data_IF_282544122506
#
_entry.id   IF_282544122506
#
_cell.length_a   1.000
_cell.length_b   1.000
_cell.length_c   1.000
_cell.angle_alpha   90.00
_cell.angle_beta   90.00
_cell.angle_gamma   90.00
#
_symmetry.space_group_name_H-M   'P 1'
#
loop_
_entity.id
_entity.type
_entity.pdbx_description
1 polymer ?
#
# COMPACT_ATOMS: atom_id res chain seq x y z
N UNK A 1 13.02 45.83 -11.97
CA UNK A 1 13.29 44.38 -12.55
C UNK A 1 11.82 43.57 -12.12
N UNK A 2 11.73 43.28 -13.69
CA UNK A 2 10.38 42.21 -13.90
C UNK A 2 10.32 40.76 -12.78
N UNK A 3 10.04 40.64 -11.74
CA UNK A 3 9.82 39.21 -11.49
C UNK A 3 9.31 37.91 -12.51
N UNK A 4 10.28 37.24 -12.24
CA UNK A 4 10.09 36.14 -13.19
C UNK A 4 9.66 35.30 -12.45
N UNK A 5 7.63 35.57 -12.18
CA UNK A 5 7.07 34.75 -11.46
C UNK A 5 6.85 33.05 -12.10
N UNK A 6 7.02 31.73 -11.46
CA UNK A 6 6.47 30.90 -11.59
C UNK A 6 5.14 31.07 -11.99
N UNK A 7 5.07 30.48 -13.72
CA UNK A 7 3.84 30.52 -14.04
C UNK A 7 2.87 28.98 -13.89
N UNK A 8 2.75 28.52 -12.97
CA UNK A 8 2.01 27.69 -12.90
C UNK A 8 0.96 27.40 -13.83
N UNK A 9 1.03 26.08 -14.56
CA UNK A 9 -0.21 25.99 -15.72
C UNK A 9 -0.84 25.08 -14.78
N UNK A 10 -2.35 24.43 -14.52
CA UNK A 10 -2.83 23.50 -14.09
C UNK A 10 -3.70 22.83 -15.37
N UNK A 11 -3.72 21.58 -15.48
CA UNK A 11 -4.08 20.84 -16.53
C UNK A 11 -4.97 19.84 -15.92
N UNK A 12 -5.28 18.96 -16.33
CA UNK A 12 -6.16 17.36 -16.74
C UNK A 12 -5.95 16.87 -14.96
N UNK A 13 -7.06 16.66 -14.59
CA UNK A 13 -7.27 15.84 -13.33
C UNK A 13 -6.32 14.77 -12.93
N UNK A 14 -5.69 14.41 -12.30
CA UNK A 14 -4.92 13.48 -12.45
C UNK A 14 -5.81 12.51 -11.22
N UNK A 15 -6.41 13.05 -10.28
CA UNK A 15 -7.27 12.39 -8.92
C UNK A 15 -8.07 12.53 -8.03
N UNK A 16 -8.60 11.95 -7.02
CA UNK A 16 -9.20 12.86 -6.35
C UNK A 16 -8.38 12.05 -4.99
N UNK A 17 -7.55 13.27 -3.84
CA UNK A 17 -6.87 13.23 -2.69
C UNK A 17 -7.83 13.41 -1.92
N UNK A 18 -7.73 12.63 -0.48
CA UNK A 18 -8.34 12.47 0.52
C UNK A 18 -8.70 14.07 0.77
N UNK A 19 -8.02 15.08 0.85
CA UNK A 19 -7.85 16.47 1.29
C UNK A 19 -8.45 17.14 0.39
N UNK A 20 -8.40 17.04 -1.42
CA UNK A 20 -8.28 17.83 -2.53
C UNK A 20 -8.07 17.18 -3.44
N UNK A 21 -8.72 17.93 -4.38
CA UNK A 21 -8.18 17.19 -5.98
C UNK A 21 -6.71 17.28 -6.62
N UNK A 22 -6.44 16.40 -7.53
CA UNK A 22 -4.70 16.53 -7.70
C UNK A 22 -4.57 16.82 -9.09
N UNK A 23 -4.22 17.88 -9.53
CA UNK A 23 -4.01 17.93 -11.43
C UNK A 23 -2.40 17.62 -11.98
N UNK A 24 -1.95 17.73 -12.75
CA UNK A 24 -1.00 17.95 -13.60
C UNK A 24 -0.96 19.48 -13.66
N UNK A 25 0.17 19.32 -13.62
CA UNK A 25 0.40 20.72 -13.40
C UNK A 25 2.39 21.18 -14.77
N UNK A 26 2.56 22.33 -15.01
CA UNK A 26 3.43 22.52 -15.65
C UNK A 26 3.95 23.50 -15.18
N UNK A 27 5.10 23.70 -14.81
CA UNK A 27 5.73 24.33 -13.61
C UNK A 27 7.01 24.77 -14.30
N UNK A 28 7.52 26.44 -14.68
CA UNK A 28 8.50 26.85 -15.32
C UNK A 28 9.86 26.06 -14.84
N UNK A 29 9.85 25.91 -13.66
CA UNK A 29 11.70 25.52 -12.97
C UNK A 29 11.16 24.03 -13.13
N UNK A 30 10.69 23.29 -12.08
CA UNK A 30 10.54 22.53 -12.43
C UNK A 30 9.82 20.93 -13.71
N UNK A 31 9.13 21.75 -14.40
CA UNK A 31 8.62 21.12 -15.49
C UNK A 31 7.01 20.75 -15.37
N UNK A 32 6.86 19.26 -15.87
CA UNK A 32 6.04 18.50 -14.92
C UNK A 32 5.55 18.62 -13.26
N UNK A 33 4.60 18.58 -12.80
CA UNK A 33 4.19 18.57 -11.69
C UNK A 33 2.94 17.91 -11.08
N UNK A 34 2.86 17.41 -10.41
CA UNK A 34 1.39 17.37 -9.67
C UNK A 34 0.96 18.63 -8.68
N UNK A 35 -0.25 18.87 -8.80
CA UNK A 35 -0.84 20.30 -7.63
C UNK A 35 -1.72 19.80 -7.63
N UNK A 36 -2.40 19.63 -5.95
CA UNK A 36 -3.11 19.12 -4.99
C UNK A 36 -3.70 20.43 -4.69
N UNK A 37 -5.21 20.52 -5.20
CA UNK A 37 -5.89 22.09 -5.00
C UNK A 37 -6.63 21.54 -3.51
N UNK A 38 -6.20 22.20 -2.25
CA UNK A 38 -7.35 22.22 -1.53
C UNK A 38 -8.33 23.76 -1.10
N UNK A 39 -9.71 23.24 -1.19
CA UNK A 39 -10.46 24.78 -1.71
C UNK A 39 -11.12 25.13 -0.88
N UNK A 40 -11.52 26.36 -0.24
CA UNK A 40 -12.32 26.46 0.58
C UNK A 40 -14.08 25.92 0.58
N UNK A 41 -14.22 25.31 1.93
CA UNK A 41 -15.76 25.01 1.74
C UNK A 41 -16.65 25.93 1.86
N UNK A 42 -18.09 25.38 1.09
CA UNK A 42 -19.08 26.89 1.38
C UNK A 42 -19.55 27.37 2.86
N UNK A 43 -19.11 25.84 4.01
CA UNK A 43 -19.64 25.86 4.98
C UNK A 43 -18.26 26.45 5.92
N UNK A 44 -17.50 26.83 5.66
CA UNK A 44 -15.83 27.37 5.73
C UNK A 44 -16.18 29.28 6.26
N UNK A 45 -16.56 29.66 7.68
CA UNK A 45 -16.12 31.17 7.39
C UNK A 45 -15.46 32.21 7.24
N UNK A 46 -14.84 33.09 7.15
CA UNK A 46 -13.68 33.28 6.74
C UNK A 46 -12.51 33.29 7.46
N UNK A 47 -13.28 33.31 9.30
CA UNK A 47 -11.79 32.93 10.39
C UNK A 47 -11.55 31.82 10.18
N UNK A 48 -12.57 30.47 9.92
CA UNK A 48 -11.94 29.39 9.53
C UNK A 48 -11.27 29.04 8.72
N UNK A 49 -11.36 29.90 7.54
CA UNK A 49 -10.52 29.75 6.17
C UNK A 49 -8.86 29.83 6.57
N UNK A 50 -9.08 30.89 7.05
CA UNK A 50 -7.42 31.59 7.95
C UNK A 50 -6.59 31.05 8.52
N UNK A 51 -7.43 30.31 9.72
CA UNK A 51 -6.98 29.10 10.56
C UNK A 51 -6.82 28.26 9.63
N UNK A 52 -7.45 27.63 9.00
CA UNK A 52 -7.13 26.54 8.13
C UNK A 52 -5.65 27.02 6.97
N UNK A 53 -5.41 27.34 6.62
CA UNK A 53 -4.41 28.45 5.48
C UNK A 53 -3.50 28.36 6.26
N UNK A 54 -3.37 29.09 7.52
CA UNK A 54 -2.05 29.17 9.08
C UNK A 54 -2.06 27.63 9.08
N UNK A 55 -2.84 26.85 9.05
CA UNK A 55 -2.06 25.49 9.47
C UNK A 55 -1.65 24.64 8.55
N UNK A 56 -2.27 24.95 6.69
CA UNK A 56 -1.81 24.35 5.98
C UNK A 56 -0.25 24.95 5.59
N UNK A 57 0.58 26.20 5.58
CA UNK A 57 1.63 26.83 5.66
C UNK A 57 2.16 26.28 6.37
N UNK A 58 1.70 26.10 7.81
CA UNK A 58 2.55 25.47 8.81
C UNK A 58 3.36 24.15 8.22
N UNK A 59 2.08 23.30 8.38
CA UNK A 59 2.68 21.81 7.57
C UNK A 59 3.92 21.65 6.18
N UNK A 60 2.74 22.79 5.75
CA UNK A 60 4.06 23.35 3.84
C UNK A 60 5.79 23.35 4.30
N UNK A 61 5.63 23.98 5.87
CA UNK A 61 7.00 24.19 5.74
C UNK A 61 7.93 23.43 6.45
N UNK A 62 7.15 22.52 7.06
CA UNK A 62 7.73 22.02 7.44
C UNK A 62 8.07 20.03 6.33
N UNK A 63 6.76 19.69 5.32
CA UNK A 63 6.89 19.13 4.21
C UNK A 63 7.97 19.60 3.63
N UNK A 64 8.26 20.75 3.45
CA UNK A 64 9.37 21.38 2.70
C UNK A 64 10.48 21.12 2.63
N UNK A 65 10.86 20.87 4.23
CA UNK A 65 12.41 20.27 5.14
C UNK A 65 12.48 18.96 5.10
N UNK A 66 11.55 17.77 4.68
CA UNK A 66 11.14 16.41 4.92
C UNK A 66 11.86 16.02 3.00
N UNK A 67 13.08 16.50 2.85
CA UNK A 67 13.46 16.11 1.26
C UNK A 67 14.44 14.88 1.81
N UNK A 68 13.80 13.51 0.86
CA UNK A 68 14.30 12.50 0.85
C UNK A 68 14.05 11.33 -0.62
N UNK A 69 14.60 10.91 -0.84
CA UNK A 69 14.56 10.26 -2.47
C UNK A 69 13.16 9.16 -2.21
N UNK A 70 12.83 8.99 -1.39
CA UNK A 70 11.75 8.18 -0.68
C UNK A 70 10.50 9.05 -0.24
N UNK A 71 10.32 10.47 -0.30
CA UNK A 71 9.68 10.96 0.02
C UNK A 71 9.09 11.92 -1.33
N UNK A 72 8.08 12.44 -1.62
CA UNK A 72 7.57 13.31 -2.62
C UNK A 72 7.54 14.59 -2.01
N UNK A 73 8.87 15.34 -3.29
CA UNK A 73 9.12 16.28 -2.50
C UNK A 73 7.99 17.59 -2.78
N UNK A 74 7.70 18.15 -2.02
CA UNK A 74 6.83 19.47 -2.16
C UNK A 74 8.07 20.62 -2.26
N UNK A 75 7.73 20.94 -3.85
CA UNK A 75 8.05 21.73 -4.23
C UNK A 75 8.13 23.38 -3.95
N UNK A 76 6.70 23.82 -3.70
CA UNK A 76 6.38 25.15 -2.89
C UNK A 76 4.96 25.14 -2.72
N UNK A 77 4.30 25.80 -2.09
CA UNK A 77 2.91 26.55 -2.23
C UNK A 77 2.77 27.58 -2.78
N UNK A 78 1.34 28.16 -3.41
CA UNK A 78 0.46 28.57 -3.99
C UNK A 78 -0.37 29.26 -3.29
N UNK A 79 -1.10 30.54 -3.38
CA UNK A 79 -2.41 30.43 -3.01
C UNK A 79 -3.08 31.28 -4.22
N UNK A 80 -4.29 30.33 -4.86
CA UNK A 80 -5.00 31.35 -5.66
C UNK A 80 -6.18 31.45 -5.38
N UNK A 81 -7.03 32.70 -5.40
CA UNK A 81 -8.01 32.45 -5.08
C UNK A 81 -8.35 32.43 -3.33
N UNK A 82 -9.54 31.40 -3.29
CA UNK A 82 -9.97 30.63 -2.16
C UNK A 82 -9.50 29.14 -2.00
N UNK A 83 -8.02 28.93 -2.97
CA UNK A 83 -7.51 27.77 -2.82
C UNK A 83 -5.96 27.64 -2.87
N UNK A 84 -5.74 26.78 -1.80
CA UNK A 84 -4.22 26.49 -1.66
C UNK A 84 -3.69 25.14 -2.71
N UNK A 85 -2.82 25.78 -3.75
CA UNK A 85 -1.63 25.15 -4.19
C UNK A 85 -0.84 24.65 -3.72
N UNK A 86 -0.70 22.79 -3.61
CA UNK A 86 0.63 22.29 -3.25
C UNK A 86 1.71 21.77 -4.59
N UNK A 87 2.23 22.01 -5.18
CA UNK A 87 3.16 22.32 -6.54
C UNK A 87 4.19 21.10 -5.31
N UNK A 88 3.73 19.89 -6.53
CA UNK A 88 5.10 18.64 -5.91
C UNK A 88 5.23 17.82 -7.28
N UNK A 89 6.65 16.76 -7.11
CA UNK A 89 7.07 15.78 -7.87
C UNK A 89 5.63 15.11 -8.29
N UNK A 90 6.14 15.33 -9.73
CA UNK A 90 5.01 14.22 -10.70
C UNK A 90 5.98 12.77 -10.75
N UNK A 91 4.91 11.49 -10.13
CA UNK A 91 5.39 10.51 -10.13
C UNK A 91 4.66 9.64 -11.53
N UNK A 92 4.95 9.77 -12.77
CA UNK A 92 5.23 9.27 -13.35
C UNK A 92 4.33 7.85 -13.69
N UNK A 93 5.26 6.74 -12.84
CA UNK A 93 4.30 5.35 -12.70
C UNK A 93 3.03 5.56 -11.88
N UNK A 94 2.78 6.53 -11.30
CA UNK A 94 1.00 6.28 -10.57
C UNK A 94 1.11 5.82 -9.23
N UNK A 95 0.41 5.38 -8.33
CA UNK A 95 0.17 4.65 -7.36
C UNK A 95 0.43 3.13 -7.33
N UNK A 96 0.97 2.62 -6.14
CA UNK A 96 0.83 1.13 -6.14
C UNK A 96 -1.02 0.47 -5.98
N UNK A 97 -1.59 1.49 -6.16
CA UNK A 97 -3.43 0.91 -6.32
C UNK A 97 -4.04 0.56 -7.03
N UNK A 98 -3.13 1.18 -8.77
CA UNK A 98 -3.68 0.41 -9.72
C UNK A 98 -2.77 -1.30 -9.62
N UNK A 99 -1.61 -1.43 -9.17
CA UNK A 99 -1.18 -2.63 -9.06
C UNK A 99 -1.65 -3.59 -7.89
N UNK A 100 -2.53 -3.11 -6.52
CA UNK A 100 -3.41 -3.68 -5.69
C UNK A 100 -4.48 -3.91 -6.78
N UNK A 101 -4.90 -3.68 -7.57
CA UNK A 101 -6.52 -3.79 -8.03
C UNK A 101 -6.18 -4.58 -9.43
N UNK A 102 -4.97 -5.04 -9.92
CA UNK A 102 -4.86 -5.43 -10.93
C UNK A 102 -4.52 -7.20 -10.17
N UNK A 103 -4.03 -7.21 -9.07
CA UNK A 103 -4.05 -8.72 -8.27
C UNK A 103 -2.49 -8.27 -7.55
N UNK A 104 -2.85 -9.57 -6.83
CA UNK A 104 -0.92 -9.99 -5.84
C UNK A 104 0.37 -9.44 -6.74
N UNK A 105 0.96 -8.52 -6.07
CA UNK A 105 2.38 -8.32 -6.42
C UNK A 105 3.25 -9.77 -5.96
N UNK A 106 4.76 -9.59 -6.88
CA UNK A 106 5.28 -10.90 -6.15
C UNK A 106 5.99 -10.13 -5.82
N UNK A 107 6.39 -11.33 -4.55
CA UNK A 107 7.81 -10.70 -2.97
C UNK A 107 8.63 -10.37 -3.06
N UNK A 108 9.29 -10.11 -4.53
CA UNK A 108 10.19 -9.65 -5.01
C UNK A 108 9.93 -8.11 -4.87
N UNK A 109 8.56 -7.53 -5.92
CA UNK A 109 8.32 -6.44 -5.84
C UNK A 109 7.59 -5.94 -4.66
N UNK A 110 6.94 -6.37 -3.78
CA UNK A 110 6.19 -6.25 -2.47
C UNK A 110 7.60 -5.18 -1.66
N UNK A 111 8.47 -6.17 -1.47
CA UNK A 111 9.66 -6.13 -0.78
C UNK A 111 10.36 -5.09 -1.18
N UNK A 112 10.81 -4.53 -2.59
CA UNK A 112 11.65 -3.53 -2.98
C UNK A 112 10.49 -2.43 -2.32
N UNK A 113 9.13 -2.18 -2.56
CA UNK A 113 8.16 -1.28 -2.46
C UNK A 113 8.49 -0.95 -0.70
N UNK A 114 8.48 -2.18 0.05
CA UNK A 114 8.22 -2.40 1.17
C UNK A 114 9.76 -1.44 1.69
N UNK A 115 11.13 -1.41 1.25
CA UNK A 115 11.95 -1.30 1.88
C UNK A 115 11.89 0.32 1.47
N UNK A 116 11.69 0.83 0.10
CA UNK A 116 11.67 2.05 -0.82
C UNK A 116 10.64 2.62 0.76
N UNK A 117 9.68 2.22 0.75
CA UNK A 117 8.33 3.04 2.31
C UNK A 117 9.40 3.39 2.98
N UNK A 118 9.80 2.30 3.81
CA UNK A 118 10.09 2.40 4.98
C UNK A 118 11.42 3.30 5.34
N UNK A 119 12.56 3.45 4.00
CA UNK A 119 13.49 4.45 4.26
C UNK A 119 12.82 5.45 3.86
N UNK A 120 11.91 5.89 3.64
CA UNK A 120 11.04 7.32 3.75
C UNK A 120 10.64 7.37 4.85
N UNK A 121 9.28 6.73 4.99
CA UNK A 121 9.21 6.33 6.78
C UNK A 121 10.13 6.87 7.90
N UNK A 122 11.44 6.39 7.87
CA UNK A 122 12.65 6.63 9.04
C UNK A 122 13.16 7.90 8.70
N UNK A 123 13.24 8.61 7.96
CA UNK A 123 13.49 9.29 6.92
C UNK A 123 12.61 10.80 7.63
N UNK A 124 11.48 10.34 8.17
CA UNK A 124 9.98 11.47 8.67
C UNK A 124 10.10 10.76 9.66
N UNK A 125 10.12 10.13 10.42
CA UNK A 125 9.95 9.68 11.84
C UNK A 125 11.08 10.37 12.49
N UNK A 126 12.34 10.44 12.21
CA UNK A 126 13.61 11.03 12.56
C UNK A 126 13.21 12.87 12.65
N UNK A 127 12.57 13.39 11.95
CA UNK A 127 11.92 14.58 12.31
C UNK A 127 11.28 15.19 13.15
N UNK A 128 10.14 13.50 13.81
CA UNK A 128 9.14 13.70 14.40
C UNK A 128 7.97 13.85 13.70
N UNK A 129 7.81 13.22 12.30
CA UNK A 129 6.78 13.51 11.03
C UNK A 129 6.39 12.60 11.63
N UNK A 130 5.08 11.75 11.45
CA UNK A 130 3.82 10.60 11.12
C UNK A 130 3.55 11.23 9.95
N UNK A 131 3.03 10.02 9.36
CA UNK A 131 2.65 10.40 7.85
C UNK A 131 0.59 9.80 7.65
N UNK A 132 0.24 9.07 8.83
CA UNK A 132 -1.16 8.86 9.31
C UNK A 132 -2.26 8.16 8.24
N UNK A 133 -1.50 8.15 6.98
CA UNK A 133 -2.16 7.44 5.89
C UNK A 133 -1.80 6.83 4.77
N UNK A 134 -0.62 5.83 5.04
CA UNK A 134 0.29 4.76 4.25
C UNK A 134 -1.11 4.02 3.81
N UNK A 135 -1.17 4.01 2.65
CA UNK A 135 -1.87 2.84 2.05
C UNK A 135 -1.72 2.77 -0.08
N UNK A 136 -2.57 1.57 -0.58
CA UNK A 136 -1.49 1.47 -1.91
C UNK A 136 -1.72 2.69 -2.34
N UNK A 137 -2.47 3.84 -2.61
CA UNK A 137 -2.93 4.68 -3.19
C UNK A 137 -2.16 5.89 -3.27
N UNK A 138 -1.57 5.84 -1.87
CA UNK A 138 -0.34 6.49 -1.58
C UNK A 138 1.09 6.49 -1.59
N UNK A 139 1.60 5.09 -2.41
CA UNK A 139 2.42 5.07 -2.44
C UNK A 139 3.02 4.91 -3.71
N UNK A 140 3.67 5.87 -4.18
CA UNK A 140 3.60 6.57 -5.83
C UNK A 140 5.27 6.10 -6.21
N UNK A 141 4.86 5.81 -7.45
CA UNK A 141 6.05 5.26 -8.72
C UNK A 141 6.62 6.41 -9.82
N UNK A 142 7.68 6.90 -8.96
CA UNK A 142 8.58 7.67 -10.17
C UNK A 142 8.85 6.99 -11.69
N UNK A 143 9.20 7.61 -12.57
CA UNK A 143 9.96 7.94 -13.79
C UNK A 143 11.09 6.41 -13.76
N UNK A 144 11.70 6.50 -12.60
CA UNK A 144 12.77 5.12 -12.38
C UNK A 144 12.03 4.09 -11.80
N UNK A 145 11.22 3.86 -11.25
CA UNK A 145 10.45 2.74 -10.90
C UNK A 145 10.53 2.63 -9.46
N UNK A 146 11.06 3.55 -8.45
CA UNK A 146 11.08 3.82 -6.92
C UNK A 146 9.71 4.40 -6.60
N UNK A 147 9.59 3.63 -5.39
CA UNK A 147 8.60 3.78 -4.55
C UNK A 147 8.58 5.25 -3.65
N UNK A 148 7.66 5.89 -3.52
CA UNK A 148 7.68 7.52 -2.83
C UNK A 148 6.50 7.64 -1.85
N UNK A 149 6.53 7.99 -0.46
CA UNK A 149 5.61 8.41 0.39
C UNK A 149 4.76 9.53 -0.24
N UNK A 150 3.64 9.49 -0.89
CA UNK A 150 2.85 10.75 -0.92
C UNK A 150 2.01 10.98 -0.03
N UNK A 151 1.19 12.51 -0.28
CA UNK A 151 -0.01 12.63 0.58
C UNK A 151 0.52 12.76 2.34
N UNK A 152 1.21 13.06 2.14
CA UNK A 152 2.13 12.89 4.05
C UNK A 152 1.42 14.75 4.39
N UNK A 153 1.00 14.12 5.82
CA UNK A 153 1.50 15.84 6.60
C UNK A 153 0.02 16.54 6.73
N UNK A 154 -0.63 16.00 5.67
CA UNK A 154 -2.10 16.81 5.47
C UNK A 154 -3.40 16.07 6.49
N UNK A 155 -2.58 14.99 7.16
CA UNK A 155 -3.32 14.40 7.90
C UNK A 155 -3.52 14.31 9.29
N UNK A 156 -4.21 14.98 10.13
CA UNK A 156 -4.19 15.50 11.56
C UNK A 156 -4.87 14.14 12.52
N UNK A 157 -4.55 14.20 13.91
CA UNK A 157 -5.20 12.92 14.16
C UNK A 157 -6.57 13.49 14.82
N UNK A 158 -7.09 14.44 14.60
CA UNK A 158 -8.46 15.25 14.61
C UNK A 158 -9.24 14.95 13.63
N UNK A 159 -8.60 15.20 11.77
CA UNK A 159 -8.75 14.64 10.47
C UNK A 159 -9.02 13.05 10.55
N UNK A 160 -8.04 12.23 10.84
CA UNK A 160 -8.13 10.69 10.89
C UNK A 160 -9.75 10.12 11.70
N UNK A 161 -9.72 10.62 12.69
CA UNK A 161 -10.82 10.00 13.41
C UNK A 161 -12.32 10.73 12.65
N UNK A 162 -12.38 11.97 12.19
CA UNK A 162 -13.66 12.47 12.16
C UNK A 162 -13.84 12.39 10.52
N UNK A 163 -12.79 12.43 9.36
CA UNK A 163 -12.88 11.93 8.02
C UNK A 163 -13.20 10.35 7.50
N UNK A 164 -12.38 9.76 8.75
CA UNK A 164 -12.37 8.37 8.48
C UNK A 164 -14.02 7.49 8.64
N UNK A 165 -15.38 8.47 8.79
CA UNK A 165 -16.68 7.90 8.95
C UNK A 165 -17.43 8.14 7.68
N UNK A 166 -16.58 9.45 7.21
CA UNK A 166 -17.21 9.58 6.05
C UNK A 166 -16.61 9.39 4.80
N UNK A 167 -15.44 8.93 4.50
CA UNK A 167 -14.85 8.66 3.45
C UNK A 167 -14.52 6.94 2.85
N UNK A 168 -15.11 6.26 4.06
CA UNK A 168 -14.65 5.08 3.86
C UNK A 168 -13.80 4.21 4.36
N UNK A 169 -12.66 5.13 4.21
CA UNK A 169 -11.31 4.64 4.33
C UNK A 169 -10.75 4.65 6.04
N UNK A 170 -11.01 3.22 6.89
CA UNK A 170 -11.06 3.06 8.13
C UNK A 170 -10.24 1.82 8.37
N UNK A 171 -9.60 1.37 6.92
CA UNK A 171 -8.84 -0.01 7.30
C UNK A 171 -7.63 0.12 7.47
N UNK A 172 -7.04 1.24 7.31
CA UNK A 172 -5.78 1.04 8.12
C UNK A 172 -5.30 1.86 9.17
N UNK A 173 -6.26 2.42 9.90
CA UNK A 173 -6.17 2.45 11.12
C UNK A 173 -5.82 1.51 12.38
N UNK A 174 -4.83 2.07 13.09
CA UNK A 174 -4.38 0.83 14.02
C UNK A 174 -5.33 0.51 15.53
N UNK A 175 -5.38 -0.47 15.63
CA UNK A 175 -6.48 -0.60 16.89
C UNK A 175 -6.22 -0.08 17.98
N UNK A 176 -5.46 0.83 18.68
CA UNK A 176 -4.74 2.13 19.10
C UNK A 176 -5.61 3.25 19.58
N UNK A 177 -5.80 3.46 18.22
CA UNK A 177 -6.19 4.29 17.67
C UNK A 177 -7.76 4.44 17.09
N UNK A 178 -7.99 3.61 17.02
CA UNK A 178 -9.31 3.05 17.11
C UNK A 178 -10.53 3.32 18.76
N UNK A 179 -9.06 3.21 19.54
CA UNK A 179 -9.40 3.20 20.92
C UNK A 179 -9.56 4.71 21.63
N UNK A 180 -9.13 5.89 20.56
CA UNK A 180 -9.04 6.83 21.45
C UNK A 180 -7.58 7.19 21.99
N UNK A 181 -6.75 6.18 21.16
CA UNK A 181 -4.87 6.41 21.79
C UNK A 181 -4.38 7.57 20.16
N UNK A 182 -3.84 8.37 20.40
CA UNK A 182 -3.27 9.12 19.80
C UNK A 182 -2.21 8.67 18.64
N UNK A 183 -1.74 9.25 17.30
CA UNK A 183 -1.07 8.42 16.45
C UNK A 183 0.66 8.50 16.78
N UNK A 184 1.24 7.75 16.13
CA UNK A 184 2.44 7.46 16.86
C UNK A 184 3.44 6.56 15.82
N UNK A 185 5.00 6.65 15.71
CA UNK A 185 4.97 5.52 14.59
C UNK A 185 5.16 4.79 14.51
N UNK A 186 4.26 3.73 15.45
CA UNK A 186 4.11 2.43 15.47
C UNK A 186 2.62 2.18 14.41
N UNK A 187 1.63 3.19 14.64
CA UNK A 187 0.50 3.66 13.74
C UNK A 187 0.89 3.67 12.61
N UNK A 188 2.01 4.34 11.83
CA UNK A 188 2.30 4.39 10.64
C UNK A 188 2.84 2.90 10.21
N UNK A 189 3.87 1.97 11.01
CA UNK A 189 4.11 0.58 10.71
C UNK A 189 2.94 -0.21 10.55
N UNK A 190 1.95 0.16 11.50
CA UNK A 190 0.46 -0.84 11.44
C UNK A 190 0.05 -0.39 10.07
N UNK A 191 0.05 0.84 9.06
CA UNK A 191 -0.70 1.28 8.37
C UNK A 191 0.21 0.64 7.40
N UNK A 192 1.12 0.65 7.09
CA UNK A 192 2.53 -0.44 6.24
C UNK A 192 2.19 -1.68 6.09
N UNK A 193 1.63 -2.84 7.52
CA UNK A 193 1.81 -3.78 7.54
C UNK A 193 -0.11 -4.53 6.52
N UNK A 194 -0.89 -3.32 6.72
CA UNK A 194 -2.24 -3.67 6.20
C UNK A 194 -1.75 -3.05 5.03
N UNK A 195 -1.03 -2.49 4.44
CA UNK A 195 -0.46 -2.02 2.83
C UNK A 195 -0.11 -3.44 2.00
N UNK A 196 0.97 -3.41 2.73
CA UNK A 196 1.94 -5.05 2.49
C UNK A 196 1.03 -6.61 2.66
N UNK A 197 0.37 -6.83 3.34
CA UNK A 197 -1.04 -7.52 3.35
C UNK A 197 -1.79 -7.27 2.11
N UNK A 198 -2.53 -6.20 1.81
CA UNK A 198 -3.15 -5.86 0.66
C UNK A 198 -2.47 -6.33 -0.45
N UNK A 199 -1.51 -5.60 -0.84
CA UNK A 199 -0.47 -5.53 -2.10
C UNK A 199 -0.07 -7.31 -2.22
N UNK A 200 -0.12 -7.83 -1.04
CA UNK A 200 0.65 -9.99 -1.54
C UNK A 200 -0.86 -10.30 -1.66
N UNK A 201 -1.77 -10.14 -1.92
CA UNK A 201 -2.82 -10.51 -2.22
C UNK A 201 -4.07 -9.86 -3.35
N UNK A 202 -3.66 -8.88 -3.63
CA UNK A 202 -4.36 -8.04 -4.89
C UNK A 202 -5.97 -7.94 -3.85
N UNK A 203 -6.79 -7.02 -4.86
CA UNK A 203 -7.98 -6.43 -4.36
C UNK A 203 -9.20 -7.30 -4.15
N UNK A 204 -9.05 -8.08 -4.98
CA UNK A 204 -10.23 -9.41 -5.35
C UNK A 204 -10.22 -10.65 -4.15
N UNK A 205 -9.20 -10.99 -3.98
CA UNK A 205 -8.63 -11.71 -2.77
C UNK A 205 -8.89 -11.34 -1.38
N UNK A 206 -8.47 -9.78 -1.08
CA UNK A 206 -8.54 -8.82 0.17
C UNK A 206 -10.50 -8.94 0.21
N UNK A 207 -10.94 -8.41 -0.69
CA UNK A 207 -12.54 -8.03 -0.47
C UNK A 207 -13.10 -9.15 -0.44
N UNK A 208 -12.71 -10.32 -0.67
CA UNK A 208 -13.65 -12.01 -0.14
C UNK A 208 -13.02 -12.53 0.73
N UNK A 209 -12.27 -12.33 1.26
CA UNK A 209 -11.28 -13.28 2.27
C UNK A 209 -11.13 -12.37 3.42
N UNK A 210 -11.23 -11.35 3.76
CA UNK A 210 -10.79 -10.79 5.15
C UNK A 210 -11.85 -10.14 5.16
N UNK A 211 -13.12 -9.19 4.19
CA UNK A 211 -14.04 -8.17 4.63
C UNK A 211 -13.31 -6.90 4.48
N UNK A 212 -14.50 -5.83 5.33
CA UNK A 212 -13.46 -4.64 5.64
C UNK A 212 -13.03 -4.25 6.86
N UNK A 213 -11.60 -3.84 7.31
CA UNK A 213 -10.97 -3.89 8.19
C UNK A 213 -11.85 -3.23 9.24
N UNK A 214 -12.22 -2.21 8.97
CA UNK A 214 -13.72 -1.30 10.03
C UNK A 214 -13.93 -2.15 10.54
N UNK A 215 -14.83 -3.23 10.25
CA UNK A 215 -15.72 -4.15 11.01
C UNK A 215 -15.51 -5.18 11.61
N UNK A 216 -13.49 -5.00 11.91
CA UNK A 216 -12.99 -6.02 12.73
C UNK A 216 -12.23 -5.90 13.05
N UNK A 217 -10.69 -4.91 12.84
CA UNK A 217 -9.97 -4.43 13.79
C UNK A 217 -10.38 -3.62 14.95
N UNK A 218 -11.58 -3.37 15.38
CA UNK A 218 -11.80 -2.68 16.29
C UNK A 218 -12.32 -3.69 17.60
N UNK A 219 -12.67 -5.07 17.77
CA UNK A 219 -12.54 -6.21 17.87
C UNK A 219 -11.69 -6.82 18.27
N UNK A 220 -10.32 -6.36 18.00
CA UNK A 220 -9.48 -7.15 18.15
C UNK A 220 -8.87 -8.47 17.44
N UNK A 221 -7.63 -8.92 17.48
CA UNK A 221 -6.79 -9.95 17.21
C UNK A 221 -6.74 -10.05 15.85
N UNK A 222 -7.13 -9.23 14.92
CA UNK A 222 -7.77 -9.09 13.53
C UNK A 222 -6.16 -9.62 13.08
N UNK A 223 -5.30 -9.65 13.09
CA UNK A 223 -3.93 -10.14 12.92
C UNK A 223 -3.69 -11.90 12.82
N UNK A 224 -4.33 -12.23 13.39
CA UNK A 224 -4.73 -13.36 13.88
C UNK A 224 -5.50 -14.33 13.25
N UNK A 225 -6.85 -13.54 12.69
CA UNK A 225 -7.88 -13.88 12.01
C UNK A 225 -7.29 -14.04 10.07
N UNK A 226 -6.35 -13.58 9.95
CA UNK A 226 -6.11 -13.22 8.88
C UNK A 226 -5.42 -14.59 7.95
N UNK A 227 -6.37 -14.84 6.33
CA UNK A 227 -6.19 -15.69 5.88
C UNK A 227 -5.01 -15.00 4.67
N UNK A 228 -4.01 -16.15 4.09
CA UNK A 228 -3.13 -16.43 3.05
C UNK A 228 -3.67 -16.56 2.02
N UNK A 229 -2.95 -16.34 0.89
CA UNK A 229 -2.88 -17.29 -0.29
C UNK A 229 -1.59 -18.11 0.35
N UNK A 230 -1.62 -19.12 -0.37
CA UNK A 230 -0.82 -20.34 0.10
C UNK A 230 0.96 -20.52 0.01
N UNK A 231 1.14 -19.97 -1.59
CA UNK A 231 2.26 -19.78 -1.94
C UNK A 231 3.17 -18.27 -0.92
N UNK A 232 2.49 -17.83 -0.03
CA UNK A 232 3.26 -16.69 1.12
C UNK A 232 3.99 -17.06 2.11
N UNK A 233 4.53 -17.02 2.15
CA UNK A 233 6.30 -17.77 3.14
C UNK A 233 5.86 -17.63 4.61
N UNK A 234 6.00 -18.44 5.40
CA UNK A 234 5.36 -18.40 6.91
C UNK A 234 6.35 -16.97 7.52
N UNK A 235 7.52 -16.85 6.76
CA UNK A 235 8.39 -15.59 7.32
C UNK A 235 8.11 -13.82 6.78
N UNK A 236 7.34 -14.06 5.74
CA UNK A 236 6.16 -12.85 5.24
C UNK A 236 4.93 -12.90 6.57
N UNK A 237 4.69 -13.92 6.86
CA UNK A 237 3.25 -13.95 7.50
C UNK A 237 3.51 -13.51 9.04
N UNK A 238 4.55 -13.51 9.78
CA UNK A 238 4.89 -13.56 11.23
C UNK A 238 5.30 -12.04 11.01
N UNK A 239 5.70 -11.56 9.98
CA UNK A 239 6.22 -10.37 9.92
C UNK A 239 5.18 -9.25 9.90
N UNK A 240 4.41 -9.31 8.87
CA UNK A 240 3.11 -8.75 8.85
C UNK A 240 2.02 -8.73 9.64
N UNK A 241 2.27 -9.99 10.77
CA UNK A 241 1.63 -9.97 11.75
C UNK A 241 2.08 -9.02 12.86
N UNK A 242 3.43 -9.29 12.92
CA UNK A 242 4.05 -8.22 14.12
C UNK A 242 3.82 -7.15 13.60
N UNK A 243 3.69 -6.36 12.53
CA UNK A 243 3.59 -5.37 11.96
C UNK A 243 2.04 -4.84 12.38
N UNK A 244 0.91 -5.92 12.52
CA UNK A 244 -0.29 -5.49 12.78
C UNK A 244 -0.77 -5.86 14.37
N UNK A 245 -0.02 -6.10 15.49
CA UNK A 245 0.16 -6.69 16.33
C UNK A 245 -1.34 -5.39 17.00
N UNK A 246 -2.13 -5.78 17.95
CA UNK A 246 -2.78 -4.65 18.58
C UNK A 246 -2.32 -4.07 19.41
N UNK A 247 -1.43 -4.73 20.98
CA UNK A 247 -0.27 -3.89 21.59
C UNK A 247 0.72 -3.13 20.56
N UNK A 248 0.80 -2.17 20.67
CA UNK A 248 1.73 -1.47 19.90
C UNK A 248 3.26 -1.29 20.41
N UNK A 249 3.28 -1.87 21.78
CA UNK A 249 4.87 -2.35 22.47
C UNK A 249 5.12 -3.70 22.25
N UNK A 250 4.54 -4.89 21.19
CA UNK A 250 4.93 -5.91 20.52
C UNK A 250 5.17 -6.05 18.86
N UNK A 251 4.86 -4.69 18.33
CA UNK A 251 5.36 -4.19 17.40
C UNK A 251 6.86 -3.73 17.28
N UNK A 252 7.21 -3.60 15.67
CA UNK A 252 8.61 -3.09 15.61
C UNK A 252 8.23 -1.55 16.04
N UNK A 253 8.96 -1.04 17.20
CA UNK A 253 9.21 0.13 17.62
C UNK A 253 9.72 1.41 16.57
N UNK A 254 10.27 0.84 15.50
CA UNK A 254 10.66 2.15 14.56
C UNK A 254 10.60 1.76 12.95
N UNK A 255 10.83 2.13 12.20
CA UNK A 255 10.72 2.02 10.92
C UNK A 255 12.30 1.15 10.16
N UNK A 256 13.15 1.69 10.91
CA UNK A 256 14.44 0.80 10.74
C UNK A 256 14.26 -0.72 11.25
N UNK A 257 13.56 -0.70 12.30
CA UNK A 257 13.43 -2.17 12.83
C UNK A 257 12.56 -2.83 11.92
N UNK A 258 11.74 -2.45 11.40
CA UNK A 258 10.98 -2.67 10.36
C UNK A 258 11.37 -2.94 9.01
N UNK A 259 12.47 -2.28 8.54
CA UNK A 259 13.36 -2.06 7.76
C UNK A 259 14.20 -3.82 7.46
N UNK A 260 14.93 -3.80 8.69
CA UNK A 260 15.53 -4.75 8.78
C UNK A 260 15.12 -6.09 8.52
N UNK A 261 13.74 -6.76 9.39
CA UNK A 261 13.04 -7.34 8.88
C UNK A 261 12.37 -7.70 7.89
N UNK A 262 11.85 -6.77 7.24
CA UNK A 262 11.48 -7.00 5.69
C UNK A 262 12.61 -7.56 4.79
N UNK A 263 13.83 -6.69 4.95
CA UNK A 263 14.95 -7.34 4.22
C UNK A 263 15.62 -8.15 4.13
N UNK A 264 15.40 -8.95 5.09
CA UNK A 264 15.28 -10.83 5.67
C UNK A 264 14.54 -11.66 4.67
N UNK A 265 13.18 -11.06 4.38
CA UNK A 265 12.08 -12.03 3.82
C UNK A 265 12.69 -12.10 2.14
N UNK A 266 12.23 -13.53 2.41
CA UNK A 266 12.40 -14.42 1.22
C UNK A 266 11.70 -14.14 0.24
N UNK A 267 12.34 -13.97 -1.25
CA UNK A 267 11.89 -13.87 -2.40
C UNK A 267 11.56 -15.08 -3.09
N UNK A 268 12.32 -15.87 -3.21
CA UNK A 268 12.75 -16.63 -4.13
C UNK A 268 12.72 -18.74 -3.22
N UNK A 269 11.38 -18.93 -4.23
CA UNK A 269 11.32 -18.70 -5.72
C UNK A 269 10.19 -17.77 -5.89
N UNK A 270 10.19 -16.91 -6.98
CA UNK A 270 9.29 -16.18 -7.20
C UNK A 270 8.04 -16.58 -8.13
N UNK A 271 6.98 -16.72 -7.95
CA UNK A 271 5.90 -16.83 -7.84
C UNK A 271 5.01 -15.66 -8.50
N UNK A 272 4.11 -15.37 -9.71
CA UNK A 272 3.42 -14.55 -10.37
C UNK A 272 2.15 -15.33 -9.63
N UNK A 273 0.90 -14.72 -9.53
CA UNK A 273 -0.35 -14.93 -9.30
C UNK A 273 -0.84 -14.66 -10.82
N UNK A 274 -0.90 -15.31 -11.68
CA UNK A 274 -1.72 -14.79 -12.99
C UNK A 274 -3.10 -14.79 -13.54
N UNK A 275 -3.97 -15.47 -12.29
CA UNK A 275 -5.41 -15.69 -12.29
C UNK A 275 -5.90 -15.57 -10.26
N UNK A 276 -6.99 -14.22 -10.29
CA UNK A 276 -7.39 -14.32 -8.75
C UNK A 276 -8.61 -14.51 -8.22
N UNK A 277 -9.32 -14.85 -8.42
CA UNK A 277 -10.96 -14.68 -8.33
C UNK A 277 -11.58 -15.41 -7.46
N UNK A 278 -13.27 -15.91 -7.08
CA UNK A 278 -14.05 -16.26 -6.00
C UNK A 278 -13.67 -17.83 -6.55
N UNK A 279 -13.41 -17.97 -8.05
CA UNK A 279 -13.76 -19.59 -8.25
C UNK A 279 -11.88 -20.54 -8.49
N UNK A 280 -10.99 -18.86 -7.77
CA UNK A 280 -9.56 -19.78 -7.94
C UNK A 280 -8.63 -19.03 -8.06
N UNK A 281 -7.19 -19.35 -7.88
CA UNK A 281 -5.77 -18.76 -7.95
C UNK A 281 -5.03 -19.81 -9.07
N UNK A 282 -4.15 -18.99 -9.89
CA UNK A 282 -3.65 -19.48 -10.53
C UNK A 282 -1.73 -18.68 -10.27
N UNK A 283 -0.54 -19.64 -10.35
CA UNK A 283 0.74 -19.32 -9.93
C UNK A 283 1.48 -20.01 -11.00
N UNK A 284 2.49 -19.04 -11.53
CA UNK A 284 3.19 -19.41 -12.34
C UNK A 284 4.62 -18.85 -12.12
N UNK A 285 5.26 -19.93 -13.16
CA UNK A 285 7.18 -19.31 -12.39
C UNK A 285 7.78 -20.01 -13.75
N UNK A 286 8.45 -19.35 -14.36
CA UNK A 286 9.57 -20.30 -15.30
C UNK A 286 10.97 -20.77 -14.61
N UNK A 287 10.76 -21.68 -14.99
CA UNK A 287 12.43 -22.70 -14.82
C UNK A 287 12.86 -23.01 -15.89
N UNK A 288 13.91 -22.24 -16.52
CA UNK A 288 14.61 -22.67 -17.70
C UNK A 288 13.71 -22.61 -19.32
N UNK A 289 13.53 -23.47 -19.54
CA UNK A 289 12.38 -23.72 -20.78
C UNK A 289 11.22 -24.27 -20.14
N UNK A 290 10.95 -24.06 -18.94
CA UNK A 290 9.55 -25.05 -18.17
C UNK A 290 8.52 -23.86 -17.70
N UNK A 291 7.16 -23.79 -18.18
CA UNK A 291 6.86 -23.21 -17.40
C UNK A 291 6.21 -24.05 -16.11
N UNK A 292 6.07 -24.46 -14.75
CA UNK A 292 5.62 -24.31 -13.69
C UNK A 292 4.49 -23.65 -13.70
N UNK A 293 3.53 -24.62 -13.14
CA UNK A 293 1.92 -23.98 -12.85
C UNK A 293 1.39 -24.68 -12.08
N UNK A 294 1.19 -23.55 -10.88
CA UNK A 294 0.07 -24.71 -9.85
C UNK A 294 -1.45 -23.54 -9.77
N UNK A 295 -2.71 -24.08 -10.20
CA UNK A 295 -3.56 -23.65 -10.35
C UNK A 295 -4.85 -24.38 -9.10
N UNK A 296 -5.27 -23.57 -8.28
CA UNK A 296 -6.50 -23.88 -7.32
C UNK A 296 -7.71 -23.76 -7.20
N UNK A 297 -8.67 -24.43 -7.63
CA UNK A 297 -10.06 -24.44 -8.05
C UNK A 297 -10.76 -24.24 -6.93
N UNK A 298 -11.59 -23.41 -6.71
CA UNK A 298 -12.74 -23.46 -5.35
C UNK A 298 -14.38 -23.38 -6.10
N UNK A 299 -14.84 -24.78 -5.96
CA UNK A 299 -15.57 -25.32 -6.36
C UNK A 299 -16.85 -24.29 -5.68
N UNK A 300 -16.70 -24.55 -4.28
CA UNK A 300 -17.92 -24.04 -3.55
C UNK A 300 -16.69 -23.61 -2.24
N UNK A 301 -17.92 -23.19 -1.33
CA UNK A 301 -16.46 -22.88 0.16
C UNK A 301 -16.05 -24.04 1.04
N UNK A 302 -16.61 -25.21 0.64
CA UNK A 302 -16.10 -26.46 1.12
C UNK A 302 -15.49 -27.46 0.25
N UNK A 303 -15.89 -27.05 -0.58
CA UNK A 303 -15.28 -28.01 -2.06
C UNK A 303 -13.74 -27.16 -3.08
N UNK A 304 -12.74 -28.05 -3.02
CA UNK A 304 -11.68 -27.25 -3.70
C UNK A 304 -11.00 -28.73 -4.49
N UNK A 305 -10.22 -28.16 -5.32
CA UNK A 305 -9.69 -28.78 -5.80
C UNK A 305 -8.16 -28.03 -6.38
N UNK A 306 -7.06 -28.85 -6.36
CA UNK A 306 -5.61 -28.16 -6.98
C UNK A 306 -4.82 -29.20 -8.19
N UNK A 307 -4.21 -28.30 -8.38
CA UNK A 307 -3.15 -28.63 -9.49
C UNK A 307 -1.84 -28.55 -9.81
N UNK A 308 -0.56 -29.13 -9.69
CA UNK A 308 0.60 -28.70 -9.98
C UNK A 308 1.07 -29.16 -11.23
N UNK A 309 1.73 -28.75 -12.27
CA UNK A 309 2.37 -29.06 -13.47
C UNK A 309 3.45 -28.44 -13.51
N UNK A 310 4.52 -28.80 -14.93
CA UNK A 310 5.30 -28.25 -15.51
C UNK A 310 5.46 -28.42 -17.05
N UNK A 311 5.35 -27.39 -17.91
CA UNK A 311 5.02 -27.65 -18.98
C UNK A 311 6.25 -27.14 -20.08
N UNK A 312 6.52 -27.79 -21.22
CA UNK A 312 7.79 -26.82 -21.64
C UNK A 312 7.27 -25.78 -22.33
N UNK A 313 7.73 -24.76 -22.87
CA UNK A 313 7.42 -23.71 -23.49
C UNK A 313 7.18 -23.98 -24.76
N UNK A 314 8.55 -24.93 -25.48
CA UNK A 314 8.87 -24.91 -26.31
C UNK A 314 7.72 -26.80 -26.87
N UNK A 315 7.94 -27.12 -27.83
CA UNK A 315 7.68 -28.78 -28.07
C UNK A 315 7.92 -29.99 -26.66
N UNK A 316 7.16 -30.55 -26.47
CA UNK A 316 7.50 -31.77 -25.18
C UNK A 316 6.41 -32.20 -24.68
N UNK A 317 6.27 -32.94 -23.55
CA UNK A 317 4.88 -33.31 -22.64
C UNK A 317 4.80 -32.76 -21.24
N UNK A 318 3.83 -32.33 -20.58
CA UNK A 318 3.60 -31.23 -19.26
C UNK A 318 3.44 -33.14 -18.41
N UNK A 319 4.07 -32.38 -17.43
CA UNK A 319 4.11 -33.36 -15.96
C UNK A 319 3.59 -33.25 -14.93
N UNK A 320 3.13 -33.95 -14.12
CA UNK A 320 2.34 -33.27 -12.94
C UNK A 320 3.72 -33.38 -11.95
N UNK A 321 3.20 -32.35 -11.31
CA UNK A 321 4.06 -32.12 -9.95
C UNK A 321 3.90 -32.38 -8.68
N UNK A 322 1.99 -32.17 -8.57
CA UNK A 322 1.39 -32.13 -7.37
C UNK A 322 -0.02 -32.26 -7.69
N UNK A 323 -0.78 -32.27 -6.57
CA UNK A 323 -2.29 -31.82 -6.48
C UNK A 323 -2.66 -32.61 -5.22
N UNK A 324 -4.12 -32.67 -5.29
CA UNK A 324 -4.90 -33.18 -4.32
C UNK A 324 -5.44 -34.58 -5.32
N UNK A 325 -5.26 -34.80 -6.08
CA UNK A 325 -5.75 -35.96 -6.62
C UNK A 325 -7.90 -36.29 -6.87
N UNK A 326 -8.36 -35.07 -6.48
CA UNK A 326 -9.75 -35.02 -6.92
C UNK A 326 -10.25 -33.56 -5.74
N UNK A 327 -11.20 -33.84 -5.23
CA UNK A 327 -12.15 -32.55 -4.70
C UNK A 327 -11.85 -32.99 -2.96
N UNK A 328 -11.12 -31.78 -2.20
CA UNK A 328 -10.86 -32.57 -1.02
C UNK A 328 -11.57 -30.91 -0.38
N UNK A 329 -11.19 -31.16 0.73
CA UNK A 329 -11.90 -29.84 1.92
C UNK A 329 -10.67 -28.93 1.93
N UNK A 330 -10.99 -27.42 2.01
CA UNK A 330 -10.28 -26.28 1.66
C UNK A 330 -9.22 -25.85 2.32
N UNK A 331 -9.64 -26.41 3.96
CA UNK A 331 -8.30 -26.12 4.86
C UNK A 331 -7.35 -27.54 4.59
N UNK A 332 -7.27 -28.62 3.87
CA UNK A 332 -6.87 -29.76 3.37
C UNK A 332 -6.06 -29.29 1.97
N UNK A 333 -6.55 -28.57 1.05
CA UNK A 333 -6.10 -27.74 -0.05
C UNK A 333 -5.24 -26.81 0.19
N UNK A 334 -5.06 -26.30 0.80
CA UNK A 334 -4.56 -24.93 1.81
C UNK A 334 -3.08 -25.46 2.38
N UNK A 335 -3.35 -26.48 2.77
CA UNK A 335 -2.25 -27.02 3.59
C UNK A 335 -1.46 -27.87 2.60
N UNK A 336 -1.93 -28.78 1.63
CA UNK A 336 -1.14 -29.33 0.73
C UNK A 336 -0.45 -28.38 -0.01
N UNK A 337 -1.13 -27.27 -0.58
CA UNK A 337 -0.28 -26.01 -1.52
C UNK A 337 0.60 -25.57 -0.89
N UNK A 338 0.46 -24.94 0.58
CA UNK A 338 1.25 -24.32 1.30
C UNK A 338 3.04 -25.54 1.14
N UNK A 339 2.55 -26.93 1.36
CA UNK A 339 3.70 -27.75 1.78
C UNK A 339 4.10 -27.81 0.09
N UNK A 340 3.48 -27.86 -0.38
CA UNK A 340 4.30 -27.96 -1.80
C UNK A 340 4.98 -26.69 -1.98
N UNK A 341 4.75 -25.17 -1.89
CA UNK A 341 5.09 -24.15 -2.25
C UNK A 341 6.77 -24.08 -1.36
N UNK A 342 6.49 -24.68 -0.28
CA UNK A 342 7.13 -24.65 0.44
C UNK A 342 8.85 -25.93 0.30
N UNK A 343 8.55 -26.64 -0.56
CA UNK A 343 8.79 -28.01 -1.04
C UNK A 343 9.89 -27.01 -2.69
N UNK A 344 9.35 -26.30 -3.38
CA UNK A 344 9.86 -25.68 -4.19
C UNK A 344 10.77 -24.60 -3.74
N UNK A 345 12.25 -25.21 -4.18
CA UNK A 345 13.17 -24.38 -3.61
C UNK A 345 13.88 -23.85 -4.77
#
# INVERSE_FOLDING_TARGET
MTAILPKLVIGAKLGNGHFGEVFQGDDNVHGRVAVKVLSRKPTHTDADWQKHKRGFLAEAQFLSKATHRNVVQVYHISEEGDSIHFVMAHCAGGSLMSAYEIGPMTLSSVRKAATEVLLGLSALHARGMLHRDIKPGNILIDHTGVALLGDFGLVTDDLLLGYADQAGYRDHIAFEVWHGSGTSARTDIWALGMTLYRLLHGKQWYDSEVGRPRDTVRDGAFADRLKWLPHVPTAWRRTIRKMLCDEPAARFQTANEALDAIGRLPITPEWTVTDVSAQGVRWERQVGKRLVVVKWDRISPRQHDWQAWSQPLDAGRKKTLGGSGGVVGGKLAVKEMETFFAKCK
#
